data_IF_430610867735
#
_entry.id   IF_430610867735
#
_cell.length_a   1.000
_cell.length_b   1.000
_cell.length_c   1.000
_cell.angle_alpha   90.00
_cell.angle_beta   90.00
_cell.angle_gamma   90.00
#
_symmetry.space_group_name_H-M   'P 1'
#
loop_
_entity.id
_entity.type
_entity.pdbx_description
1 polymer ?
#
# COMPACT_ATOMS: atom_id res chain seq x y z
N UNK A 1 6.72 31.02 -17.26
CA UNK A 1 6.72 31.79 -17.15
C UNK A 1 7.48 32.51 -16.33
N UNK A 2 7.43 32.80 -15.26
CA UNK A 2 8.30 33.45 -14.54
C UNK A 2 9.64 33.15 -14.21
N UNK A 3 9.66 31.50 -14.63
CA UNK A 3 11.35 31.13 -14.70
C UNK A 3 12.06 31.78 -16.45
N UNK A 4 11.23 31.83 -17.10
CA UNK A 4 11.69 32.34 -18.26
C UNK A 4 11.79 34.03 -18.31
N UNK A 5 10.78 35.08 -17.56
CA UNK A 5 10.94 36.03 -17.31
C UNK A 5 12.35 36.34 -16.44
N UNK A 6 12.84 35.41 -15.22
CA UNK A 6 13.84 36.05 -14.66
C UNK A 6 15.16 35.36 -15.59
N UNK A 7 15.18 34.04 -16.42
CA UNK A 7 16.12 34.22 -17.13
C UNK A 7 16.53 34.90 -17.98
N UNK A 8 15.32 35.73 -18.80
CA UNK A 8 15.46 37.06 -19.44
C UNK A 8 16.26 38.33 -18.79
N UNK A 9 15.87 38.05 -17.75
CA UNK A 9 16.50 39.52 -16.28
C UNK A 9 17.64 39.31 -16.43
N UNK A 10 18.56 38.49 -16.38
CA UNK A 10 19.77 37.51 -16.10
C UNK A 10 19.58 37.02 -14.80
N UNK A 11 18.85 36.55 -14.45
CA UNK A 11 18.91 35.71 -13.03
C UNK A 11 20.25 34.86 -13.05
N UNK A 12 20.74 34.67 -12.07
CA UNK A 12 21.65 33.48 -11.88
C UNK A 12 21.06 32.68 -10.49
N UNK A 13 21.23 31.17 -10.73
CA UNK A 13 21.28 30.42 -9.54
C UNK A 13 22.74 30.12 -8.96
N UNK A 14 23.23 30.16 -7.92
CA UNK A 14 24.44 29.56 -7.53
C UNK A 14 25.09 30.14 -8.94
N UNK A 15 25.28 31.50 -9.16
CA UNK A 15 26.35 32.09 -10.06
C UNK A 15 26.32 31.32 -11.64
N UNK A 16 25.30 30.15 -11.42
CA UNK A 16 25.22 29.63 -13.21
C UNK A 16 23.81 30.60 -13.74
N UNK A 17 24.19 30.67 -15.12
CA UNK A 17 22.34 31.03 -15.61
C UNK A 17 21.70 29.98 -15.41
N UNK A 18 20.53 30.45 -15.41
CA UNK A 18 19.77 29.17 -15.46
C UNK A 18 19.54 29.22 -16.94
N UNK A 19 19.09 27.66 -17.21
CA UNK A 19 19.04 27.31 -18.79
C UNK A 19 17.62 27.24 -19.43
N UNK A 20 17.27 27.49 -20.27
CA UNK A 20 16.18 26.99 -21.24
C UNK A 20 16.20 26.39 -21.82
N UNK A 21 15.62 25.38 -21.53
CA UNK A 21 15.66 24.04 -22.38
C UNK A 21 14.16 23.46 -23.18
N UNK A 22 13.62 24.88 -23.58
CA UNK A 22 12.37 24.80 -24.62
C UNK A 22 11.24 24.08 -24.10
N UNK A 23 10.93 23.25 -23.01
CA UNK A 23 9.63 22.75 -22.57
C UNK A 23 8.96 23.29 -21.58
N UNK A 24 7.72 22.88 -21.34
CA UNK A 24 7.03 23.37 -19.98
C UNK A 24 6.16 22.41 -19.36
N UNK A 25 7.18 21.83 -18.46
CA UNK A 25 6.85 20.29 -17.94
C UNK A 25 6.16 20.66 -17.15
N UNK A 26 5.06 20.11 -16.34
CA UNK A 26 4.59 20.39 -15.11
C UNK A 26 5.05 18.76 -14.63
N UNK A 27 6.26 18.44 -13.42
CA UNK A 27 7.26 17.46 -12.91
C UNK A 27 5.92 16.85 -11.70
N UNK A 28 5.01 17.34 -11.53
CA UNK A 28 4.03 16.86 -10.51
C UNK A 28 3.02 16.15 -10.65
N UNK A 29 2.80 17.12 -11.94
CA UNK A 29 1.14 16.66 -13.11
C UNK A 29 1.75 14.77 -13.23
N UNK A 30 2.85 14.92 -13.96
CA UNK A 30 3.84 13.56 -14.59
C UNK A 30 3.79 12.35 -13.87
N UNK A 31 3.96 13.00 -12.28
CA UNK A 31 3.88 11.55 -11.06
C UNK A 31 2.39 11.57 -10.66
N UNK A 32 1.50 12.05 -10.47
CA UNK A 32 0.45 12.26 -10.24
C UNK A 32 -0.84 12.05 -11.16
N UNK A 33 -1.96 11.38 -10.62
CA UNK A 33 -3.23 10.53 -10.98
C UNK A 33 -4.53 11.04 -10.51
N UNK A 34 -5.49 10.94 -11.20
CA UNK A 34 -6.65 11.08 -10.43
C UNK A 34 -6.40 9.51 -9.65
N UNK A 35 -6.66 8.83 -8.21
CA UNK A 35 -6.77 7.61 -8.24
C UNK A 35 -8.40 7.18 -7.25
N UNK A 36 -8.71 6.10 -7.64
CA UNK A 36 -9.83 5.18 -7.67
C UNK A 36 -9.40 4.16 -6.74
N UNK A 37 -10.55 4.09 -5.25
CA UNK A 37 -9.87 2.91 -4.05
C UNK A 37 -11.38 2.55 -4.36
N UNK A 38 -11.76 0.95 -4.51
CA UNK A 38 -12.20 0.02 -4.11
C UNK A 38 -11.76 -0.84 -2.69
N UNK A 39 -13.13 -1.07 -2.29
CA UNK A 39 -13.70 -2.24 -1.24
C UNK A 39 -14.62 -3.32 -1.44
N UNK A 40 -14.20 -4.27 -1.45
CA UNK A 40 -15.18 -5.37 -1.27
C UNK A 40 -15.78 -6.44 -0.23
N UNK A 41 -16.44 -6.70 0.40
CA UNK A 41 -16.54 -7.39 1.81
C UNK A 41 -17.62 -8.21 1.33
N UNK A 42 -17.52 -9.53 1.60
CA UNK A 42 -18.63 -11.10 1.31
C UNK A 42 -18.05 -11.52 3.25
N UNK A 43 -19.19 -11.36 3.41
CA UNK A 43 -19.42 -12.52 4.98
C UNK A 43 -20.57 -13.29 5.13
N UNK A 44 -20.43 -14.58 5.58
CA UNK A 44 -21.53 -15.56 6.05
C UNK A 44 -21.59 -15.75 7.60
N UNK A 45 -22.31 -16.14 7.54
CA UNK A 45 -22.81 -16.30 9.41
C UNK A 45 -24.04 -17.56 9.35
N UNK A 46 -24.09 -18.24 9.76
CA UNK A 46 -24.93 -19.46 10.22
C UNK A 46 -24.66 -20.53 11.82
N UNK A 47 -25.14 -21.29 11.96
CA UNK A 47 -25.13 -22.18 12.93
C UNK A 47 -26.30 -22.82 13.24
N UNK A 48 -26.04 -23.47 14.15
CA UNK A 48 -27.47 -24.32 15.11
C UNK A 48 -27.16 -24.24 16.49
N UNK A 49 -28.42 -24.49 17.09
CA UNK A 49 -28.38 -24.98 18.67
C UNK A 49 -26.96 -25.03 19.43
N UNK A 50 -25.80 -25.64 18.72
CA UNK A 50 -24.63 -25.84 19.14
C UNK A 50 -23.70 -25.49 19.02
N UNK A 51 -23.73 -24.80 17.29
CA UNK A 51 -22.45 -24.24 16.63
C UNK A 51 -23.02 -23.05 16.15
N UNK A 52 -22.08 -22.18 16.44
CA UNK A 52 -21.97 -21.18 15.54
C UNK A 52 -20.68 -20.90 14.33
N UNK A 53 -20.84 -20.18 13.25
CA UNK A 53 -19.66 -19.91 12.47
C UNK A 53 -19.84 -18.42 12.25
N UNK A 54 -18.85 -17.76 11.99
CA UNK A 54 -18.98 -16.79 10.76
C UNK A 54 -17.50 -16.83 9.79
N UNK A 55 -17.55 -16.68 8.40
CA UNK A 55 -16.64 -16.26 7.13
C UNK A 55 -16.95 -15.20 6.97
N UNK A 56 -15.70 -14.69 6.70
CA UNK A 56 -15.39 -13.31 5.66
C UNK A 56 -13.99 -13.41 5.17
N UNK A 57 -14.69 -12.95 3.49
CA UNK A 57 -13.00 -12.06 3.12
C UNK A 57 -13.20 -10.85 2.61
N UNK A 58 -12.68 -10.44 2.60
CA UNK A 58 -12.37 -8.92 2.25
C UNK A 58 -11.05 -8.44 1.15
N UNK A 59 -11.75 -7.89 0.13
CA UNK A 59 -10.73 -7.28 -0.64
C UNK A 59 -10.67 -5.67 -0.82
N UNK A 60 -9.51 -5.33 -1.14
CA UNK A 60 -9.28 -3.93 -0.77
C UNK A 60 -8.34 -3.31 -1.96
N UNK A 61 -8.74 -2.89 -3.00
CA UNK A 61 -7.49 -2.05 -3.71
C UNK A 61 -7.53 -0.19 -3.65
N UNK A 62 -6.64 -0.08 -2.91
CA UNK A 62 -6.27 1.44 -3.02
C UNK A 62 -5.24 1.99 -3.97
N UNK A 63 -5.57 2.86 -5.12
CA UNK A 63 -4.44 3.65 -5.77
C UNK A 63 -3.96 4.63 -5.30
N UNK A 64 -3.03 4.84 -4.92
CA UNK A 64 -2.73 6.59 -4.74
C UNK A 64 -2.18 7.31 -5.35
N UNK A 65 -2.96 8.66 -5.34
CA UNK A 65 -2.61 10.31 -6.12
C UNK A 65 -1.02 9.77 -7.23
N UNK A 66 -0.34 9.75 -6.20
CA UNK A 66 0.93 9.03 -6.99
C UNK A 66 0.99 7.85 -7.62
N UNK A 67 2.13 7.73 -8.75
CA UNK A 67 1.76 6.53 -9.66
C UNK A 67 2.98 5.63 -8.97
N UNK A 68 2.45 4.68 -9.16
CA UNK A 68 3.24 3.71 -8.66
C UNK A 68 3.27 3.14 -7.06
N UNK A 69 2.25 3.83 -6.44
CA UNK A 69 1.68 3.86 -4.84
C UNK A 69 0.32 3.17 -4.39
N UNK A 70 0.32 1.50 -5.37
CA UNK A 70 -0.86 1.25 -5.04
C UNK A 70 -0.25 0.39 -4.02
N UNK A 71 -1.74 -0.18 -3.01
CA UNK A 71 -2.11 -0.77 -2.16
C UNK A 71 -3.11 -1.74 -2.13
N UNK A 72 -2.54 -3.17 -2.75
CA UNK A 72 -3.63 -4.57 -2.53
C UNK A 72 -3.49 -5.16 -1.08
N UNK A 73 -4.99 -5.83 -0.80
CA UNK A 73 -4.78 -6.55 0.41
C UNK A 73 -6.11 -7.52 0.34
N UNK A 74 -5.80 -8.55 0.66
CA UNK A 74 -7.16 -9.56 0.51
C UNK A 74 -6.79 -9.95 1.79
N UNK A 75 -7.94 -10.16 2.68
CA UNK A 75 -8.40 -10.61 4.26
C UNK A 75 -9.05 -11.72 4.12
N UNK A 76 -9.07 -12.92 5.10
CA UNK A 76 -10.08 -13.97 4.97
C UNK A 76 -10.11 -13.84 6.85
N UNK A 77 -10.87 -14.01 6.99
CA UNK A 77 -11.43 -14.45 8.39
C UNK A 77 -12.18 -16.02 8.99
N UNK A 78 -12.39 -16.57 9.87
CA UNK A 78 -13.17 -17.62 9.86
C UNK A 78 -12.85 -18.10 11.33
N UNK A 79 -14.18 -18.17 12.42
CA UNK A 79 -14.49 -18.10 13.25
C UNK A 79 -15.58 -19.38 13.51
N UNK A 80 -15.24 -20.24 14.43
CA UNK A 80 -16.22 -21.40 14.70
C UNK A 80 -16.63 -21.59 16.10
N UNK A 81 -17.72 -21.62 16.65
CA UNK A 81 -17.79 -22.02 18.47
C UNK A 81 -18.83 -23.48 18.30
N UNK A 82 -18.26 -24.26 19.09
CA UNK A 82 -18.95 -25.36 19.17
C UNK A 82 -19.16 -25.95 20.30
N UNK A 83 -20.44 -25.91 21.03
CA UNK A 83 -20.71 -26.50 22.39
C UNK A 83 -21.06 -27.51 22.59
N UNK A 84 -20.54 -28.34 23.62
CA UNK A 84 -21.06 -29.62 23.95
C UNK A 84 -21.31 -30.39 24.95
N UNK A 85 -21.91 -31.37 25.62
CA UNK A 85 -22.38 -31.76 26.65
C UNK A 85 -22.75 -30.96 27.41
N UNK A 86 -24.36 -30.33 27.00
CA UNK A 86 -25.16 -29.49 27.46
C UNK A 86 -24.31 -27.45 27.66
N UNK A 87 -23.25 -27.61 26.93
CA UNK A 87 -22.37 -26.14 27.10
C UNK A 87 -21.55 -26.61 28.22
N UNK A 88 -21.49 -27.54 29.17
CA UNK A 88 -19.94 -27.58 29.82
C UNK A 88 -18.55 -27.64 29.15
N UNK A 89 -18.57 -28.19 27.54
CA UNK A 89 -17.24 -28.27 27.16
C UNK A 89 -17.67 -27.25 25.53
N UNK A 90 -16.77 -26.02 25.54
CA UNK A 90 -16.62 -25.11 24.64
C UNK A 90 -16.05 -25.12 23.92
N UNK A 91 -15.78 -25.33 22.64
CA UNK A 91 -14.17 -25.08 21.74
C UNK A 91 -14.71 -23.98 20.90
N UNK A 92 -13.62 -23.14 20.82
CA UNK A 92 -14.10 -22.22 19.74
C UNK A 92 -12.25 -21.95 18.91
N UNK A 93 -12.43 -21.83 17.66
CA UNK A 93 -11.49 -21.94 16.20
C UNK A 93 -11.58 -20.72 15.98
N UNK A 94 -10.31 -19.57 15.57
CA UNK A 94 -10.59 -18.67 14.88
C UNK A 94 -9.16 -18.37 14.41
N UNK A 95 -9.50 -18.31 12.64
CA UNK A 95 -8.36 -18.22 12.14
C UNK A 95 -8.38 -16.74 10.98
N UNK A 96 -7.36 -16.28 11.03
CA UNK A 96 -6.95 -14.96 10.24
C UNK A 96 -5.94 -15.04 9.40
N UNK A 97 -6.39 -14.75 8.08
CA UNK A 97 -5.29 -14.75 7.16
C UNK A 97 -5.36 -13.15 5.92
N UNK A 98 -4.01 -12.90 6.16
CA UNK A 98 -4.18 -11.52 5.45
C UNK A 98 -2.71 -11.96 4.64
N UNK A 99 -2.75 -11.02 3.20
CA UNK A 99 -2.15 -10.87 2.12
C UNK A 99 -2.34 -9.20 1.23
N UNK A 100 -0.94 -8.46 2.08
CA UNK A 100 -0.96 -7.30 1.32
C UNK A 100 0.38 -7.42 0.14
N UNK A 101 0.03 -6.69 -0.97
CA UNK A 101 0.85 -6.18 -1.79
C UNK A 101 0.97 -4.80 -2.18
N UNK A 102 2.35 -4.56 -2.10
CA UNK A 102 2.37 -3.26 -2.10
C UNK A 102 3.68 -2.83 -3.37
N UNK A 103 3.51 -1.50 -4.36
CA UNK A 103 5.01 -1.38 -4.92
C UNK A 103 6.16 -0.81 -4.75
N UNK A 104 7.19 -1.47 -4.43
CA UNK A 104 8.28 -1.02 -3.88
C UNK A 104 8.99 0.11 -4.00
N UNK A 105 8.30 1.18 -3.84
CA UNK A 105 9.12 2.86 -4.56
C UNK A 105 9.55 3.68 -3.71
N UNK A 106 10.13 4.45 -4.32
CA UNK A 106 10.72 5.91 -3.32
C UNK A 106 10.20 7.13 -3.37
N UNK A 107 8.85 7.11 -3.32
CA UNK A 107 8.15 8.38 -3.91
C UNK A 107 8.84 9.60 -3.08
N UNK A 108 8.98 9.63 -1.95
CA UNK A 108 9.89 10.65 -1.44
C UNK A 108 11.01 11.27 -2.49
N UNK A 109 11.73 10.62 -2.60
CA UNK A 109 12.41 10.84 -3.28
C UNK A 109 12.50 11.30 -5.23
N UNK A 110 11.30 10.88 -5.61
CA UNK A 110 10.73 11.09 -7.07
C UNK A 110 10.09 12.62 -6.71
N UNK A 111 9.14 12.62 -5.52
CA UNK A 111 8.41 13.79 -4.98
C UNK A 111 9.49 15.27 -4.74
N UNK A 112 10.66 14.56 -4.28
CA UNK A 112 11.42 15.91 -4.12
C UNK A 112 12.21 16.85 -5.65
N UNK A 113 12.92 15.93 -6.12
CA UNK A 113 13.29 15.90 -7.45
C UNK A 113 11.44 16.42 -8.83
N UNK A 114 10.79 16.09 -7.96
CA UNK A 114 9.63 17.05 -9.18
C UNK A 114 9.91 18.10 -8.48
N UNK A 115 9.64 18.31 -7.55
CA UNK A 115 9.80 20.09 -6.64
C UNK A 115 11.19 20.96 -7.23
N UNK A 116 12.01 20.27 -7.39
CA UNK A 116 13.70 20.86 -7.91
C UNK A 116 13.60 20.84 -8.90
N UNK A 117 12.96 19.98 -9.84
CA UNK A 117 13.57 20.30 -11.89
C UNK A 117 13.31 21.15 -12.15
N UNK A 118 13.77 21.40 -12.82
CA UNK A 118 13.92 23.34 -14.35
C UNK A 118 12.61 22.44 -15.12
N UNK A 119 11.73 23.53 -14.94
CA UNK A 119 10.40 23.10 -15.68
C UNK A 119 10.50 23.17 -17.51
N UNK A 120 11.68 23.24 -17.68
CA UNK A 120 11.49 24.04 -19.39
C UNK A 120 12.23 22.77 -19.63
N UNK A 121 12.78 21.77 -18.77
CA UNK A 121 13.28 20.74 -19.14
C UNK A 121 12.10 19.35 -19.69
N UNK A 122 12.18 18.49 -20.81
CA UNK A 122 11.27 17.69 -21.21
C UNK A 122 11.33 16.48 -20.28
N UNK A 123 10.10 15.94 -20.40
CA UNK A 123 10.56 14.58 -19.83
C UNK A 123 11.36 13.25 -20.22
N UNK A 124 11.34 13.68 -21.94
CA UNK A 124 11.53 12.91 -22.88
C UNK A 124 12.88 13.85 -24.09
N UNK A 125 13.54 13.31 -24.12
CA UNK A 125 14.30 13.51 -25.59
C UNK A 125 13.78 13.49 -26.38
N UNK A 126 14.66 13.79 -27.97
CA UNK A 126 13.97 13.61 -29.30
C UNK A 126 13.79 12.29 -29.74
N UNK A 127 15.18 11.64 -29.46
CA UNK A 127 14.98 10.14 -29.23
C UNK A 127 13.74 9.13 -28.90
N UNK A 128 12.62 9.81 -27.73
CA UNK A 128 12.48 9.25 -26.60
C UNK A 128 12.62 8.58 -25.34
N UNK A 129 13.97 8.84 -25.20
CA UNK A 129 14.55 8.51 -24.73
C UNK A 129 14.21 9.55 -23.11
N UNK A 130 14.63 9.15 -21.66
CA UNK A 130 14.55 10.00 -20.49
C UNK A 130 15.29 11.17 -20.84
N UNK A 131 14.69 11.93 -20.52
CA UNK A 131 16.14 13.33 -20.63
C UNK A 131 16.54 13.49 -18.80
N UNK A 132 17.62 12.95 -19.29
CA UNK A 132 18.66 13.28 -17.87
C UNK A 132 20.14 14.09 -18.31
N UNK A 133 20.01 15.03 -17.61
CA UNK A 133 21.42 15.69 -16.58
C UNK A 133 22.36 14.92 -15.63
N UNK A 134 23.60 14.78 -16.56
CA UNK A 134 24.60 13.99 -15.70
C UNK A 134 24.98 15.16 -14.38
N UNK A 135 24.36 15.25 -13.81
CA UNK A 135 24.32 15.98 -12.25
C UNK A 135 24.42 14.89 -11.42
N UNK A 136 24.56 14.93 -10.26
CA UNK A 136 24.76 14.85 -8.81
C UNK A 136 23.95 14.69 -8.31
N UNK A 137 22.53 14.03 -7.88
CA UNK A 137 21.51 14.02 -7.50
C UNK A 137 20.80 14.78 -7.86
N UNK A 138 20.41 14.90 -8.94
CA UNK A 138 19.11 15.53 -10.43
C UNK A 138 18.68 13.99 -11.28
N UNK A 139 18.15 13.14 -10.61
CA UNK A 139 17.53 12.52 -11.39
C UNK A 139 15.88 12.66 -11.94
N UNK A 140 16.11 12.09 -13.33
CA UNK A 140 14.54 12.43 -13.89
C UNK A 140 13.48 11.91 -12.61
N UNK A 141 12.51 12.66 -12.31
CA UNK A 141 11.86 11.68 -11.12
C UNK A 141 10.78 11.06 -11.87
N UNK A 142 10.26 11.34 -13.41
CA UNK A 142 9.41 10.26 -14.39
C UNK A 142 9.98 9.03 -14.28
N UNK A 143 11.63 8.80 -14.90
CA UNK A 143 12.01 7.79 -15.12
C UNK A 143 12.66 6.99 -14.10
N UNK A 144 12.92 7.67 -12.93
CA UNK A 144 12.83 7.09 -12.02
C UNK A 144 12.07 6.23 -11.21
N UNK A 145 10.71 6.64 -11.08
CA UNK A 145 9.62 6.26 -10.36
C UNK A 145 8.82 5.08 -12.12
N UNK A 146 9.23 5.34 -12.77
CA UNK A 146 8.62 3.98 -14.07
C UNK A 146 9.53 3.14 -14.43
N UNK A 147 10.92 3.20 -13.90
CA UNK A 147 12.15 2.29 -14.27
C UNK A 147 12.32 1.83 -12.93
N UNK A 148 11.67 2.20 -11.68
CA UNK A 148 11.90 1.92 -10.47
C UNK A 148 11.11 -0.04 -10.38
N UNK A 149 11.52 -0.95 -10.55
CA UNK A 149 10.54 -1.81 -10.35
C UNK A 149 11.00 -3.04 -9.10
N UNK A 150 10.20 -3.11 -8.34
CA UNK A 150 9.50 -4.06 -6.96
C UNK A 150 8.75 -4.11 -6.45
N UNK A 151 8.20 -5.23 -6.12
CA UNK A 151 6.70 -5.07 -5.13
C UNK A 151 7.24 -6.58 -3.60
N UNK A 152 6.35 -5.32 -2.77
CA UNK A 152 6.69 -6.33 -1.60
C UNK A 152 4.95 -6.76 -0.92
N UNK A 153 5.52 -8.45 -0.99
CA UNK A 153 4.51 -9.02 -0.60
C UNK A 153 4.60 -9.55 0.94
N UNK A 154 3.44 -9.13 1.97
CA UNK A 154 3.56 -9.33 3.41
C UNK A 154 2.33 -9.99 3.46
N UNK A 155 2.77 -11.52 3.94
CA UNK A 155 1.35 -12.92 4.44
C UNK A 155 1.66 -12.48 5.83
N UNK A 156 0.15 -12.55 6.58
CA UNK A 156 -0.01 -13.15 8.26
C UNK A 156 -0.99 -14.27 8.05
N UNK A 157 -0.47 -14.97 9.01
CA UNK A 157 -1.68 -15.79 9.01
C UNK A 157 -1.34 -15.97 10.59
N UNK A 158 -2.98 -15.97 11.42
CA UNK A 158 -3.11 -16.08 12.39
C UNK A 158 -4.38 -17.43 12.97
N UNK A 159 -3.74 -18.12 13.79
CA UNK A 159 -4.53 -19.34 14.64
C UNK A 159 -4.61 -18.79 15.79
N UNK A 160 -6.00 -19.07 16.73
CA UNK A 160 -6.09 -19.19 17.63
C UNK A 160 -7.45 -20.22 18.02
N UNK A 161 -6.96 -21.23 19.25
CA UNK A 161 -7.74 -21.97 19.35
C UNK A 161 -8.01 -22.29 21.05
N UNK A 162 -9.32 -21.79 21.53
CA UNK A 162 -9.56 -22.16 22.92
C UNK A 162 -10.51 -23.34 23.34
N UNK A 163 -10.37 -24.42 24.50
CA UNK A 163 -11.11 -25.54 25.22
C UNK A 163 -11.34 -24.38 26.56
N UNK A 164 -12.71 -24.18 26.55
CA UNK A 164 -13.41 -23.96 27.61
C UNK A 164 -14.16 -25.28 28.31
N UNK A 165 -14.00 -25.56 29.57
CA UNK A 165 -14.45 -26.48 30.24
C UNK A 165 -15.34 -26.76 31.60
N UNK A 166 -16.47 -26.74 31.77
CA UNK A 166 -17.15 -26.47 32.98
C UNK A 166 -17.95 -27.63 33.60
N UNK A 167 -17.32 -28.57 34.28
CA UNK A 167 -17.62 -29.48 35.07
C UNK A 167 -18.82 -29.35 35.85
N UNK A 168 -18.46 -27.96 36.39
CA UNK A 168 -19.83 -27.44 37.51
C UNK A 168 -20.12 -26.01 37.52
N UNK A 169 -20.92 -25.41 38.00
CA UNK A 169 -21.02 -24.05 37.42
C UNK A 169 -19.86 -23.16 38.69
N UNK A 170 -19.47 -23.25 39.35
CA UNK A 170 -18.64 -22.81 40.46
C UNK A 170 -17.18 -22.76 39.05
N UNK A 171 -17.10 -23.75 38.70
CA UNK A 171 -15.13 -24.47 38.06
C UNK A 171 -15.56 -24.33 36.59
N UNK A 172 -15.17 -22.98 36.47
CA UNK A 172 -14.23 -23.03 34.58
C UNK A 172 -12.63 -23.28 34.45
N UNK A 173 -12.53 -24.17 33.55
CA UNK A 173 -11.74 -24.22 33.19
C UNK A 173 -10.66 -24.24 31.71
N UNK A 174 -9.65 -23.44 31.24
CA UNK A 174 -9.88 -23.14 30.18
C UNK A 174 -8.60 -23.01 29.40
N UNK A 175 -8.12 -23.65 28.44
CA UNK A 175 -6.80 -23.97 27.42
C UNK A 175 -6.70 -23.12 26.11
N UNK A 176 -5.89 -22.35 26.01
CA UNK A 176 -5.99 -21.65 25.06
C UNK A 176 -4.17 -21.85 23.89
N UNK A 177 -4.53 -21.89 22.61
CA UNK A 177 -3.42 -21.71 22.05
C UNK A 177 -3.77 -20.91 20.83
N UNK A 178 -2.10 -20.35 20.87
CA UNK A 178 -2.38 -19.14 19.62
C UNK A 178 -1.24 -19.32 18.83
N UNK A 179 -1.20 -19.07 17.00
CA UNK A 179 0.08 -18.97 16.43
C UNK A 179 -0.16 -18.09 15.77
N UNK A 180 0.99 -17.28 15.25
CA UNK A 180 1.14 -16.31 14.67
C UNK A 180 2.43 -16.88 13.52
N UNK A 181 2.53 -16.70 12.04
CA UNK A 181 3.77 -16.52 11.15
C UNK A 181 3.60 -15.49 10.16
N UNK A 182 4.40 -14.82 9.28
CA UNK A 182 4.48 -13.49 9.12
C UNK A 182 5.75 -13.63 7.92
#
# INVERSE_FOLDING_TARGET
DDLRQKWNEGYTFNGANLKDFGANTDWLGELTRTAVSHSHNLSLRGGSKNTNYTASINYTNRQGTFIKTDFEAINGRMDITHSMYDNKLTANVSTFVSQHTMPRSWNTYAYRQALIHNPTEPVKDENGDWFERDLYFYDNPVSYIRETIGEMKRKNIRFNGSLTFRPIESLTLKAMYARRST
#
